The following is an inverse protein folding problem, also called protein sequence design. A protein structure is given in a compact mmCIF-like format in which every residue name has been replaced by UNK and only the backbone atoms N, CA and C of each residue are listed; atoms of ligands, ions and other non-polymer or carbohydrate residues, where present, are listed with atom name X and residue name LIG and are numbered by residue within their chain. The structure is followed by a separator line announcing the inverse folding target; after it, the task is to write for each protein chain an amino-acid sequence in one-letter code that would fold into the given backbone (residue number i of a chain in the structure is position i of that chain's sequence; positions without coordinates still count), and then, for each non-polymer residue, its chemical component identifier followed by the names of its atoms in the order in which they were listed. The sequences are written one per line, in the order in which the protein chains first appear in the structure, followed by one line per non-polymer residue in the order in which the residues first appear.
data_IF_444377735339
#
_entry.id   IF_444377735339
#
_cell.length_a   1.000
_cell.length_b   1.000
_cell.length_c   1.000
_cell.angle_alpha   90.00
_cell.angle_beta   90.00
_cell.angle_gamma   90.00
#
_symmetry.space_group_name_H-M   'P 1'
#
loop_
_entity.id
_entity.type
_entity.pdbx_description
1 polymer ?
#
# COMPACT_ATOMS: atom_id res chain seq x y z
N UNK A 1 -24.11 -17.49 10.20
CA UNK A 1 -22.87 -16.24 10.72
C UNK A 1 -22.64 -15.29 9.87
N UNK A 2 -22.43 -14.49 10.65
CA UNK A 2 -21.26 -12.76 9.95
C UNK A 2 -20.10 -13.81 9.76
N UNK A 3 -19.39 -13.53 8.36
CA UNK A 3 -18.12 -13.54 8.14
C UNK A 3 -17.05 -12.65 8.87
N UNK A 4 -16.08 -13.53 9.19
CA UNK A 4 -15.30 -12.46 10.20
C UNK A 4 -13.80 -12.40 9.51
N UNK A 5 -12.89 -11.35 9.44
CA UNK A 5 -11.89 -10.75 8.79
C UNK A 5 -11.06 -10.22 9.63
N UNK A 6 -9.90 -10.78 9.76
CA UNK A 6 -8.80 -9.86 10.80
C UNK A 6 -8.16 -9.16 9.69
N UNK A 7 -7.54 -8.20 9.86
CA UNK A 7 -7.01 -7.22 9.54
C UNK A 7 -5.54 -6.64 10.64
N UNK A 8 -4.37 -7.27 10.07
CA UNK A 8 -3.28 -6.80 10.93
C UNK A 8 -2.78 -5.36 10.02
N UNK A 9 -2.17 -4.59 10.87
CA UNK A 9 -1.99 -2.90 10.49
C UNK A 9 -3.32 -1.92 9.90
N UNK A 10 -4.35 -2.20 11.12
CA UNK A 10 -5.30 -1.70 11.25
C UNK A 10 -5.45 0.22 11.36
N UNK A 11 -4.54 0.36 11.70
CA UNK A 11 -4.52 1.99 11.58
C UNK A 11 -3.67 2.71 10.63
N UNK A 12 -3.30 1.79 9.73
CA UNK A 12 -2.70 2.34 8.89
C UNK A 12 -4.00 2.79 7.47
N UNK A 13 -3.11 3.35 6.50
CA UNK A 13 -4.27 4.38 5.59
C UNK A 13 -5.51 3.05 5.23
N UNK A 14 -4.68 1.99 4.73
CA UNK A 14 -5.42 1.17 3.84
C UNK A 14 -6.24 0.07 4.88
N UNK A 15 -5.92 -0.37 6.01
CA UNK A 15 -6.40 -1.08 7.69
C UNK A 15 -7.90 -0.22 8.02
N UNK A 16 -7.95 1.28 7.48
CA UNK A 16 -9.01 2.03 7.96
C UNK A 16 -10.29 1.51 6.70
N UNK A 17 -9.29 2.12 5.96
CA UNK A 17 -10.51 2.01 4.56
C UNK A 17 -11.02 0.51 4.32
N UNK A 18 -10.42 -0.64 4.51
CA UNK A 18 -10.74 -1.77 4.57
C UNK A 18 -11.73 -2.12 5.46
N UNK A 19 -11.53 -1.92 6.61
CA UNK A 19 -12.30 -1.96 7.83
C UNK A 19 -13.77 -1.63 7.45
N UNK A 20 -13.68 -0.23 7.19
CA UNK A 20 -14.89 0.56 6.34
C UNK A 20 -15.61 -0.26 5.99
N UNK A 21 -14.87 -0.76 4.77
CA UNK A 21 -15.38 -1.05 3.64
C UNK A 21 -16.04 -2.40 4.38
N UNK A 22 -15.57 -3.26 5.18
CA UNK A 22 -15.77 -4.65 5.71
C UNK A 22 -16.92 -4.87 6.33
N UNK A 23 -16.94 -3.73 7.16
CA UNK A 23 -17.74 -3.48 8.11
C UNK A 23 -19.39 -3.30 7.56
N UNK A 24 -19.05 -2.07 6.23
CA UNK A 24 -20.37 -2.16 5.56
C UNK A 24 -20.99 -3.28 4.63
N UNK A 25 -19.91 -4.03 4.65
CA UNK A 25 -20.37 -5.36 3.78
C UNK A 25 -20.99 -6.06 4.91
N UNK A 26 -21.03 -6.25 5.93
CA UNK A 26 -21.84 -6.93 7.42
C UNK A 26 -20.52 -7.70 7.96
N UNK A 27 -19.26 -7.82 7.64
CA UNK A 27 -18.76 -8.55 8.49
C UNK A 27 -18.18 -8.40 10.23
N UNK A 28 -17.72 -9.47 10.64
CA UNK A 28 -17.01 -8.66 12.10
C UNK A 28 -15.87 -8.71 11.42
N UNK A 29 -15.14 -7.41 12.12
CA UNK A 29 -13.75 -6.62 12.28
C UNK A 29 -12.60 -7.35 13.19
N UNK A 30 -12.14 -8.03 13.27
CA UNK A 30 -10.66 -7.69 14.24
C UNK A 30 -9.66 -7.27 13.71
N UNK A 31 -9.53 -6.31 13.71
CA UNK A 31 -8.07 -5.19 13.52
C UNK A 31 -7.44 -5.42 14.94
N UNK A 32 -6.06 -5.69 14.70
CA UNK A 32 -4.91 -5.71 15.41
C UNK A 32 -3.91 -4.52 14.61
N UNK A 33 -3.65 -3.85 16.04
CA UNK A 33 -2.97 -2.78 15.84
C UNK A 33 -1.12 -3.45 17.02
N UNK A 34 -0.08 -2.54 16.47
CA UNK A 34 1.32 -3.57 17.20
C UNK A 34 1.31 -3.46 18.53
N UNK A 35 0.75 -2.66 19.31
CA UNK A 35 0.51 -2.84 21.13
C UNK A 35 -0.33 -3.98 21.39
N UNK A 36 -1.47 -4.47 20.41
CA UNK A 36 -2.61 -5.67 20.41
C UNK A 36 -1.49 -7.13 20.48
N UNK A 37 -0.68 -6.90 19.44
CA UNK A 37 -0.80 -8.10 18.52
C UNK A 37 0.99 -7.94 17.89
N UNK A 38 1.71 -8.26 18.20
CA UNK A 38 3.43 -7.89 17.37
C UNK A 38 3.22 -9.11 16.74
N UNK A 39 3.06 -9.08 14.75
CA UNK A 39 3.08 -10.05 14.41
C UNK A 39 4.10 -10.67 14.07
N UNK A 40 5.81 -10.03 14.66
CA UNK A 40 6.71 -11.20 14.72
C UNK A 40 6.66 -11.81 16.29
N UNK A 41 5.73 -11.99 17.14
CA UNK A 41 5.57 -12.76 17.87
C UNK A 41 4.87 -13.94 17.63
N UNK A 42 5.13 -15.13 17.65
CA UNK A 42 4.50 -16.56 16.89
C UNK A 42 3.23 -17.01 17.87
N UNK A 43 3.51 -16.91 18.76
CA UNK A 43 2.78 -17.26 20.06
C UNK A 43 1.60 -16.16 19.90
N UNK A 44 1.64 -14.56 20.06
CA UNK A 44 0.40 -13.99 20.24
C UNK A 44 0.01 -13.68 18.79
N UNK A 45 0.51 -14.31 17.72
CA UNK A 45 -0.09 -14.54 16.45
C UNK A 45 -0.84 -15.85 16.44
N UNK A 46 -0.78 -16.17 17.30
CA UNK A 46 -1.07 -17.95 17.48
C UNK A 46 -2.57 -17.53 17.83
N UNK A 47 -2.56 -17.02 19.29
CA UNK A 47 -3.68 -17.31 20.59
C UNK A 47 -4.53 -16.32 19.91
N UNK A 48 -3.87 -14.97 19.24
CA UNK A 48 -4.91 -14.09 18.24
C UNK A 48 -5.85 -14.15 16.98
N UNK A 49 -4.88 -15.27 16.32
CA UNK A 49 -6.17 -15.87 14.98
C UNK A 49 -7.30 -17.49 15.74
N UNK A 50 -6.57 -17.87 16.68
CA UNK A 50 -7.27 -18.75 17.24
C UNK A 50 -9.08 -18.05 17.92
N UNK A 51 -8.32 -17.16 18.67
CA UNK A 51 -9.57 -15.98 19.06
C UNK A 51 -10.37 -15.51 18.33
N UNK A 52 -9.93 -15.03 16.97
CA UNK A 52 -10.66 -14.42 15.99
C UNK A 52 -11.44 -15.20 15.08
N UNK A 53 -11.05 -16.42 14.63
CA UNK A 53 -11.85 -17.99 13.75
C UNK A 53 -11.83 -16.96 12.76
N UNK A 54 -11.22 -16.29 11.79
CA UNK A 54 -11.23 -15.51 11.04
C UNK A 54 -11.51 -16.59 9.87
N UNK A 55 -12.87 -15.58 8.81
CA UNK A 55 -13.26 -16.42 7.43
C UNK A 55 -11.50 -15.83 6.23
N UNK A 56 -11.27 -14.71 6.21
CA UNK A 56 -10.62 -13.96 6.14
C UNK A 56 -9.89 -13.39 6.64
N UNK A 57 -8.73 -13.42 6.20
CA UNK A 57 -7.43 -13.22 7.09
C UNK A 57 -6.10 -11.81 5.44
N UNK A 58 -6.61 -10.28 5.83
CA UNK A 58 -5.38 -9.80 5.39
C UNK A 58 -4.50 -9.09 6.22
N UNK A 59 -3.41 -8.90 5.88
CA UNK A 59 -2.24 -8.99 5.97
C UNK A 59 -1.02 -7.59 5.37
N UNK A 60 -1.73 -6.69 6.35
CA UNK A 60 -1.13 -5.60 5.65
C UNK A 60 -0.28 -4.34 6.77
N UNK A 61 -0.18 -4.87 8.03
CA UNK A 61 0.93 -4.82 8.90
C UNK A 61 2.50 -5.05 8.24
N UNK A 62 3.18 -3.83 8.37
CA UNK A 62 4.66 -4.11 7.29
C UNK A 62 5.47 -2.48 8.28
N UNK A 63 6.97 -2.76 8.00
CA UNK A 63 7.68 -1.48 7.83
C UNK A 63 7.43 -0.97 6.42
N UNK A 64 6.80 -0.11 6.28
CA UNK A 64 6.54 0.34 4.67
C UNK A 64 7.31 1.28 4.09
N UNK A 65 7.72 2.52 5.10
CA UNK A 65 8.64 3.56 4.48
C UNK A 65 9.96 3.02 4.05
N UNK A 66 10.09 2.97 2.33
CA UNK A 66 11.57 2.96 1.68
C UNK A 66 12.62 3.55 2.24
N UNK A 67 12.55 4.72 2.18
CA UNK A 67 13.65 5.81 2.80
C UNK A 67 14.07 4.80 3.91
N UNK A 68 13.53 4.78 4.98
CA UNK A 68 13.74 4.06 6.55
C UNK A 68 14.53 2.64 5.97
N UNK A 69 14.06 2.10 5.20
CA UNK A 69 14.40 0.81 5.32
C UNK A 69 16.12 0.30 4.85
N UNK A 70 16.33 1.64 4.55
CA UNK A 70 18.00 1.62 4.03
C UNK A 70 18.90 1.25 5.72
N UNK A 71 18.56 1.90 6.29
CA UNK A 71 19.02 1.95 8.28
C UNK A 71 18.92 0.82 8.83
N UNK A 72 17.48 0.46 8.24
CA UNK A 72 16.85 -0.64 9.10
C UNK A 72 16.55 -2.08 9.12
N UNK A 73 17.35 -2.68 7.33
CA UNK A 73 17.29 -3.61 6.30
C UNK A 73 16.99 -4.95 7.77
N UNK A 74 17.55 -4.78 9.28
CA UNK A 74 17.17 -6.47 9.29
C UNK A 74 16.09 -6.23 10.31
N UNK A 75 15.32 -4.93 10.94
CA UNK A 75 14.15 -4.59 11.38
C UNK A 75 12.95 -4.94 10.64
N UNK A 76 13.41 -4.28 9.16
CA UNK A 76 12.26 -4.31 8.06
C UNK A 76 12.28 -5.82 7.95
N UNK A 77 13.11 -7.00 7.66
CA UNK A 77 13.11 -7.96 7.30
C UNK A 77 12.19 -8.70 8.04
N UNK A 78 12.58 -8.68 9.66
CA UNK A 78 11.58 -8.90 11.07
C UNK A 78 10.49 -8.70 10.74
N UNK A 79 9.85 -7.77 10.70
CA UNK A 79 8.19 -7.19 10.18
C UNK A 79 7.73 -7.88 9.12
N UNK A 80 8.62 -7.47 7.84
CA UNK A 80 7.67 -8.08 7.00
C UNK A 80 7.90 -9.50 6.40
N UNK A 81 8.72 -10.05 6.54
CA UNK A 81 8.85 -11.62 6.84
C UNK A 81 8.87 -12.32 7.47
N UNK A 82 9.13 -12.35 9.13
CA UNK A 82 9.00 -13.15 9.83
C UNK A 82 7.44 -13.24 10.37
N UNK A 83 7.15 -11.86 10.55
CA UNK A 83 5.56 -11.28 10.67
C UNK A 83 4.54 -12.17 9.50
N UNK A 84 5.09 -12.03 8.30
CA UNK A 84 4.34 -13.31 7.52
C UNK A 84 4.44 -14.51 7.41
N UNK A 85 5.24 -15.36 7.97
CA UNK A 85 5.61 -16.50 7.99
C UNK A 85 4.42 -16.96 9.44
N UNK A 86 4.57 -16.02 10.52
CA UNK A 86 3.90 -16.47 11.30
C UNK A 86 2.65 -16.51 11.06
N UNK A 87 2.23 -15.67 10.77
CA UNK A 87 0.58 -15.80 9.92
C UNK A 87 0.33 -16.72 9.17
N UNK A 88 1.30 -17.03 8.01
CA UNK A 88 0.83 -18.32 7.16
C UNK A 88 1.10 -19.41 8.06
N UNK A 89 1.56 -19.91 9.24
CA UNK A 89 1.60 -21.16 9.80
C UNK A 89 0.31 -20.79 10.87
N UNK A 90 0.14 -20.06 11.35
CA UNK A 90 -1.01 -19.87 12.45
C UNK A 90 -2.33 -19.95 11.15
N UNK A 91 -2.31 -19.39 10.07
CA UNK A 91 -3.91 -19.29 9.34
C UNK A 91 -3.62 -20.78 8.96
N UNK A 92 -2.68 -21.43 8.25
CA UNK A 92 -2.22 -23.39 8.13
C UNK A 92 -2.87 -24.11 9.53
N UNK A 93 -2.38 -23.90 10.52
CA UNK A 93 -2.82 -24.75 11.28
C UNK A 93 -3.99 -24.10 12.06
N UNK A 94 -4.34 -23.49 12.48
CA UNK A 94 -5.92 -22.59 12.85
C UNK A 94 -7.09 -22.76 12.54
N UNK A 95 -6.83 -22.19 10.93
CA UNK A 95 -8.13 -21.60 10.40
C UNK A 95 -8.10 -22.34 9.03
N UNK A 96 -7.60 -22.93 8.38
CA UNK A 96 -6.86 -23.78 7.11
C UNK A 96 -7.88 -23.37 5.99
N UNK A 97 -9.04 -23.34 6.38
CA UNK A 97 -10.19 -22.66 5.41
C UNK A 97 -10.29 -21.02 5.21
N UNK A 98 -9.60 -20.42 6.01
CA UNK A 98 -9.40 -18.87 6.05
C UNK A 98 -8.63 -18.57 4.52
N UNK A 99 -9.33 -17.45 4.38
CA UNK A 99 -8.63 -17.25 2.69
C UNK A 99 -7.47 -15.68 3.18
N UNK A 100 -6.20 -15.83 2.70
CA UNK A 100 -5.55 -14.90 3.03
C UNK A 100 -4.84 -14.04 2.41
N UNK A 101 -5.32 -13.00 2.44
CA UNK A 101 -4.46 -11.65 0.95
C UNK A 101 -2.93 -11.49 2.20
N UNK A 102 -1.76 -10.57 1.11
CA UNK A 102 -0.83 -10.48 1.12
C UNK A 102 -0.92 -8.91 0.39
N UNK A 103 -0.68 -8.06 1.39
CA UNK A 103 -0.32 -6.71 0.77
C UNK A 103 1.52 -6.83 0.21
N UNK A 104 1.80 -7.41 -0.48
CA UNK A 104 2.45 -7.36 -1.59
C UNK A 104 2.84 -5.40 -2.11
N UNK A 105 4.15 -5.39 -2.74
CA UNK A 105 4.35 -3.94 -3.22
C UNK A 105 5.22 -4.25 -4.16
N UNK A 106 4.66 -2.82 -5.74
CA UNK A 106 5.21 -2.78 -6.92
C UNK A 106 6.94 -2.47 -6.52
N UNK A 107 7.54 -2.65 -5.70
CA UNK A 107 8.89 -2.74 -5.15
C UNK A 107 9.59 -3.95 -5.63
N UNK A 108 8.89 -4.75 -5.64
CA UNK A 108 9.67 -6.28 -5.70
C UNK A 108 9.81 -6.38 -7.11
N UNK A 109 9.44 -5.34 -8.11
CA UNK A 109 9.99 -5.23 -9.67
C UNK A 109 11.43 -4.56 -9.78
N UNK A 110 11.06 -3.85 -8.70
CA UNK A 110 12.35 -3.03 -8.92
C UNK A 110 13.06 -2.29 -9.94
N UNK A 111 14.17 -2.64 -10.67
CA UNK A 111 14.61 -2.08 -11.64
C UNK A 111 14.48 -2.98 -13.16
N UNK A 112 13.26 -3.21 -13.11
CA UNK A 112 12.79 -4.03 -14.44
C UNK A 112 13.32 -3.26 -15.53
N UNK A 113 12.99 -3.88 -16.83
CA UNK A 113 12.82 -2.73 -17.89
C UNK A 113 11.85 -3.04 -18.46
N UNK A 114 10.98 -3.89 -18.12
CA UNK A 114 9.52 -4.50 -18.81
C UNK A 114 8.48 -3.42 -18.16
N UNK A 115 8.06 -2.12 -18.94
CA UNK A 115 6.93 -1.43 -18.63
C UNK A 115 5.65 -1.36 -19.45
N UNK A 116 4.08 -1.65 -19.31
CA UNK A 116 3.93 -1.83 -17.95
C UNK A 116 4.21 -2.82 -17.22
N UNK A 117 4.41 -3.15 -15.75
CA UNK A 117 4.59 -4.38 -15.07
C UNK A 117 3.47 -5.37 -15.14
N UNK A 118 3.96 -6.48 -15.52
CA UNK A 118 2.86 -8.03 -14.92
C UNK A 118 3.17 -8.24 -14.13
N UNK A 119 2.02 -9.69 -13.79
CA UNK A 119 2.43 -10.59 -12.29
C UNK A 119 3.30 -11.57 -12.93
N UNK A 120 3.89 -12.37 -14.28
CA UNK A 120 4.82 -12.61 -14.99
C UNK A 120 6.31 -12.05 -15.12
N UNK A 121 5.99 -10.35 -14.71
CA UNK A 121 7.52 -9.95 -14.88
C UNK A 121 8.73 -10.16 -13.81
N UNK A 122 9.69 -10.25 -14.00
CA UNK A 122 10.66 -10.65 -13.25
C UNK A 122 11.04 -9.70 -12.17
N UNK A 123 11.40 -10.37 -10.76
CA UNK A 123 11.40 -9.53 -9.47
C UNK A 123 12.57 -9.03 -9.43
N UNK A 124 13.18 -7.60 -9.78
CA UNK A 124 14.07 -7.30 -9.16
C UNK A 124 14.54 -6.44 -8.36
N UNK A 125 14.24 -6.47 -7.19
CA UNK A 125 14.24 -5.85 -6.00
C UNK A 125 15.49 -4.81 -5.49
N UNK A 126 15.66 -3.43 -5.53
CA UNK A 126 16.82 -2.23 -5.25
C UNK A 126 17.22 -2.16 -4.14
N UNK A 127 15.93 -2.05 -3.19
CA UNK A 127 16.60 -1.80 -1.92
C UNK A 127 15.88 -2.74 -0.84
N UNK A 128 16.05 -2.62 0.84
CA UNK A 128 15.52 -3.69 1.45
C UNK A 128 14.09 -3.97 1.56
N UNK A 129 13.33 -2.91 1.58
CA UNK A 129 11.76 -2.81 1.71
C UNK A 129 11.26 -3.55 0.38
N UNK A 130 11.97 -3.85 -1.16
CA UNK A 130 11.53 -4.33 -2.02
C UNK A 130 11.98 -5.66 -2.28
N UNK A 131 12.87 -6.11 -1.67
CA UNK A 131 13.52 -7.66 -1.12
C UNK A 131 13.11 -7.85 -0.16
N UNK A 132 12.38 -7.46 0.89
CA UNK A 132 11.75 -8.02 1.70
C UNK A 132 10.10 -8.28 1.99
N UNK A 133 9.63 -7.66 0.91
CA UNK A 133 8.17 -7.86 -0.05
C UNK A 133 8.49 -9.24 -0.94
N UNK A 134 9.60 -8.96 -1.60
CA UNK A 134 9.59 -10.29 -2.24
C UNK A 134 9.79 -11.77 -1.65
N UNK A 135 11.18 -11.73 -0.83
CA UNK A 135 10.83 -12.91 0.16
C UNK A 135 9.39 -13.18 1.00
N UNK A 136 8.88 -12.56 1.44
CA UNK A 136 7.38 -12.45 1.96
C UNK A 136 6.70 -12.98 0.83
N UNK A 137 6.50 -12.48 -0.54
CA UNK A 137 5.62 -12.97 -1.48
C UNK A 137 6.38 -14.20 -1.75
N UNK A 138 7.04 -14.75 -1.94
CA UNK A 138 7.13 -16.22 -2.39
C UNK A 138 6.70 -17.11 -1.18
N UNK A 139 7.18 -16.75 -0.08
CA UNK A 139 6.10 -17.19 1.23
C UNK A 139 4.82 -17.70 1.21
N UNK A 140 4.02 -16.42 0.32
CA UNK A 140 2.77 -16.64 0.15
C UNK A 140 2.28 -17.73 -0.75
N UNK A 141 3.36 -17.15 -1.71
CA UNK A 141 3.20 -18.38 -2.90
C UNK A 141 2.91 -20.02 -2.57
N UNK A 142 4.21 -20.49 -1.81
CA UNK A 142 4.71 -21.66 -1.07
C UNK A 142 3.61 -21.95 -0.40
N UNK A 143 2.82 -21.43 0.70
CA UNK A 143 1.69 -21.13 1.47
C UNK A 143 0.69 -21.93 0.45
N UNK A 144 0.20 -21.08 -0.71
CA UNK A 144 -0.66 -21.20 -1.75
C UNK A 144 -0.32 -22.68 -2.30
N UNK A 145 0.57 -23.01 -3.01
CA UNK A 145 0.84 -24.46 -2.82
C UNK A 145 1.36 -25.39 -2.34
N UNK A 146 1.13 -25.47 -0.55
CA UNK A 146 0.94 -26.25 -0.02
C UNK A 146 -1.11 -26.17 0.48
N UNK A 147 -1.37 -25.79 -0.18
CA UNK A 147 -3.24 -25.70 -0.39
C UNK A 147 -3.61 -24.77 0.75
N UNK A 148 -2.96 -23.94 1.23
CA UNK A 148 -3.70 -22.52 1.73
C UNK A 148 -4.39 -21.63 0.29
N UNK A 149 -5.50 -20.93 0.53
CA UNK A 149 -5.73 -19.99 -0.31
C UNK A 149 -5.08 -18.84 0.29
N UNK A 150 -4.30 -18.12 -0.58
CA UNK A 150 -3.37 -17.37 -0.15
C UNK A 150 -2.87 -16.35 -1.50
N UNK A 151 -3.25 -14.84 -1.54
CA UNK A 151 -3.41 -13.99 -2.85
C UNK A 151 -2.27 -13.00 -2.31
N UNK A 152 -1.79 -13.09 -3.08
CA UNK A 152 -0.54 -12.18 -2.87
C UNK A 152 -0.68 -10.66 -4.02
N UNK A 153 -1.32 -9.23 -3.71
CA UNK A 153 -1.67 -8.42 -4.04
C UNK A 153 -0.51 -7.32 -4.26
N UNK A 154 0.55 -7.42 -5.65
CA UNK A 154 1.21 -6.22 -5.99
C UNK A 154 0.74 -4.70 -6.25
N UNK A 155 0.73 -4.27 -4.48
CA UNK A 155 0.33 -2.73 -4.66
C UNK A 155 1.43 -1.64 -5.48
N UNK A 156 0.27 -0.61 -6.14
CA UNK A 156 0.84 0.29 -6.75
C UNK A 156 1.02 1.76 -5.81
N UNK A 157 1.44 2.83 -6.23
CA UNK A 157 1.50 3.57 -5.24
C UNK A 157 0.15 3.87 -5.05
N UNK A 158 -0.53 3.94 -3.90
CA UNK A 158 -1.84 4.57 -3.57
C UNK A 158 -2.48 5.90 -2.33
N UNK A 159 -3.29 6.77 -2.23
CA UNK A 159 -3.09 7.69 -1.82
C UNK A 159 -4.59 8.12 -1.29
N UNK A 160 -4.93 8.82 -0.32
CA UNK A 160 -5.94 9.06 0.25
C UNK A 160 -5.92 10.58 1.43
N UNK A 161 -6.18 11.25 2.02
CA UNK A 161 -6.32 12.43 2.71
C UNK A 161 -6.03 11.65 4.32
N UNK A 162 -5.64 9.91 3.97
CA UNK A 162 -4.83 9.75 5.22
C UNK A 162 -3.86 8.78 4.72
N UNK A 163 -3.42 9.45 4.04
CA UNK A 163 -2.00 9.12 3.30
C UNK A 163 -0.77 9.54 4.78
N UNK A 164 0.29 9.07 5.31
CA UNK A 164 0.62 9.41 6.28
C UNK A 164 1.95 10.77 5.98
N UNK A 165 1.82 11.73 6.53
CA UNK A 165 2.80 12.61 6.19
C UNK A 165 4.22 12.38 5.91
N UNK A 166 4.84 11.73 5.71
CA UNK A 166 6.56 11.08 5.19
C UNK A 166 6.39 10.28 3.35
N UNK A 167 5.02 10.67 3.35
CA UNK A 167 4.74 10.61 1.38
C UNK A 167 4.87 11.31 0.87
N UNK A 168 5.50 11.56 -0.68
CA UNK A 168 5.41 12.72 -1.11
C UNK A 168 4.58 13.61 -1.38
N UNK A 169 3.24 12.71 -1.99
CA UNK A 169 1.82 13.30 -2.67
C UNK A 169 1.06 14.11 -1.27
N UNK A 170 1.20 13.59 -0.18
CA UNK A 170 0.49 13.62 1.02
C UNK A 170 1.63 15.37 1.95
N UNK A 171 2.90 15.29 1.67
CA UNK A 171 3.87 16.34 1.93
C UNK A 171 3.52 17.08 0.73
N UNK A 172 3.03 16.96 -0.56
CA UNK A 172 3.00 18.08 -1.57
C UNK A 172 1.88 19.18 -0.72
N UNK A 173 0.65 18.14 -1.00
CA UNK A 173 -0.80 18.10 -0.64
C UNK A 173 -0.97 19.40 0.49
N UNK A 174 -0.45 19.06 1.94
CA UNK A 174 -0.22 19.79 3.22
C UNK A 174 0.94 21.23 2.92
N UNK A 175 1.55 20.80 2.20
CA UNK A 175 2.05 22.29 1.94
C UNK A 175 1.82 22.94 1.21
N UNK A 176 1.29 22.47 -0.19
CA UNK A 176 0.12 23.59 -0.64
C UNK A 176 -0.73 24.50 0.03
N UNK A 177 -1.40 23.85 0.83
CA UNK A 177 -2.67 24.09 1.82
C UNK A 177 -2.21 24.84 2.80
N UNK A 178 -1.43 24.68 3.68
CA UNK A 178 -0.14 25.28 4.50
C UNK A 178 0.31 26.80 4.28
N UNK A 179 1.16 27.11 3.03
CA UNK A 179 1.44 28.31 2.10
C UNK A 179 0.03 28.57 1.71
N UNK A 180 -0.57 28.56 1.75
CA UNK A 180 -2.29 28.98 1.02
C UNK A 180 -2.74 29.73 2.09
N UNK A 181 -2.34 29.26 3.37
CA UNK A 181 -2.92 29.83 4.76
C UNK A 181 -1.51 30.94 5.65
N UNK A 182 -0.54 30.94 5.10
CA UNK A 182 0.54 32.08 5.31
C UNK A 182 0.82 30.97 6.12
N UNK A 183 0.79 29.70 6.68
CA UNK A 183 2.16 29.01 7.74
C UNK A 183 2.99 28.57 7.27
N UNK A 184 3.46 28.51 5.69
CA UNK A 184 4.36 28.05 5.41
C UNK A 184 4.93 29.16 3.90
N UNK A 185 6.18 29.08 4.00
CA UNK A 185 6.44 29.95 2.23
C UNK A 185 7.09 29.09 1.25
N UNK A 186 7.25 28.03 1.45
CA UNK A 186 8.29 27.05 0.78
C UNK A 186 8.29 25.97 1.34
N UNK A 187 8.08 24.72 -0.26
CA UNK A 187 8.48 23.32 -0.15
C UNK A 187 9.81 23.30 -1.17
N UNK A 188 10.63 22.25 -0.57
CA UNK A 188 11.60 21.47 -0.49
C UNK A 188 11.27 20.08 -1.46
N UNK A 189 11.62 19.60 -2.40
CA UNK A 189 11.57 18.59 -3.38
C UNK A 189 13.08 18.33 -3.53
N UNK A 190 12.97 16.80 -3.78
CA UNK A 190 14.06 16.37 -4.55
C UNK A 190 13.99 16.46 -5.74
N UNK A 191 14.02 15.28 -6.71
CA UNK A 191 13.71 14.97 -8.17
C UNK A 191 12.37 14.84 -8.39
N UNK A 192 11.33 16.04 -9.41
CA UNK A 192 10.27 16.19 -9.24
C UNK A 192 9.79 15.28 -10.96
N UNK A 193 10.87 14.40 -11.70
CA UNK A 193 10.61 13.98 -12.69
C UNK A 193 10.13 12.73 -12.41
N UNK A 194 10.21 11.48 -11.55
CA UNK A 194 10.12 10.56 -11.04
C UNK A 194 8.49 10.04 -11.61
N UNK A 195 8.16 9.23 -12.16
CA UNK A 195 7.38 8.23 -12.42
C UNK A 195 6.40 7.30 -11.57
N UNK A 196 5.34 7.73 -11.40
CA UNK A 196 4.32 6.61 -10.35
C UNK A 196 3.28 6.55 -10.62
N UNK A 197 2.72 5.45 -10.53
CA UNK A 197 1.26 4.89 -10.90
C UNK A 197 0.52 5.18 -9.23
N UNK A 198 -0.01 6.00 -9.33
CA UNK A 198 -0.69 6.59 -8.02
C UNK A 198 -2.63 6.02 -8.61
N UNK A 199 -3.18 5.04 -7.22
CA UNK A 199 -5.09 5.26 -7.39
C UNK A 199 -4.82 5.52 -6.02
N UNK A 200 -6.23 5.32 -5.87
CA UNK A 200 -6.74 5.87 -4.82
C UNK A 200 -7.06 5.37 -3.62
N UNK A 201 -7.28 4.92 -2.68
CA UNK A 201 -6.62 4.02 -1.51
C UNK A 201 -7.56 2.90 -1.18
N UNK A 202 -8.91 3.37 -1.79
CA UNK A 202 -10.32 3.01 -1.30
C UNK A 202 -10.72 2.41 -2.54
N UNK A 203 -10.09 2.26 -3.99
CA UNK A 203 -10.30 1.57 -4.66
C UNK A 203 -8.98 -0.06 -4.48
N UNK A 204 -7.96 0.51 -4.03
CA UNK A 204 -7.16 -0.97 -4.28
C UNK A 204 -7.62 -1.59 -2.67
N UNK A 205 -8.29 -1.38 -1.82
CA UNK A 205 -9.07 -1.88 -0.63
C UNK A 205 -9.85 -1.99 -1.34
N UNK A 206 -10.66 -2.03 -2.58
CA UNK A 206 -11.48 -3.16 -2.60
C UNK A 206 -11.47 -4.01 -3.67
N UNK A 207 -10.17 -4.14 -4.27
CA UNK A 207 -9.17 -4.83 -4.53
C UNK A 207 -8.44 -6.16 -4.17
N UNK A 208 -8.40 -5.85 -2.84
CA UNK A 208 -7.89 -6.88 -1.92
C UNK A 208 -9.60 -7.31 -1.60
N UNK A 209 -10.20 -6.66 -1.12
CA UNK A 209 -11.59 -7.74 -0.88
C UNK A 209 -11.89 -8.91 -2.11
N UNK A 210 -11.79 -8.16 -3.29
CA UNK A 210 -12.28 -8.88 -3.96
C UNK A 210 -11.62 -10.11 -4.68
N UNK A 211 -10.10 -9.94 -4.61
CA UNK A 211 -9.06 -10.70 -4.96
C UNK A 211 -9.65 -12.34 -3.61
N UNK A 212 -9.99 -12.09 -2.76
CA UNK A 212 -10.52 -13.12 -1.65
C UNK A 212 -11.91 -13.57 -2.16
N UNK A 213 -11.95 -13.04 -3.27
CA UNK A 213 -13.85 -13.41 -3.55
C UNK A 213 -14.34 -14.36 -4.73
N UNK A 214 -12.57 -14.77 -5.01
CA UNK A 214 -12.62 -15.79 -6.60
C UNK A 214 -12.38 -16.93 -5.87
N UNK A 215 -12.97 -18.18 -6.86
CA UNK A 215 -12.34 -19.42 -6.79
C UNK A 215 -11.20 -20.21 -6.71
N UNK A 216 -10.28 -19.47 -7.36
CA UNK A 216 -8.45 -20.04 -6.85
C UNK A 216 -7.59 -18.92 -6.38
N UNK A 217 -7.14 -18.75 -5.74
CA UNK A 217 -6.17 -17.75 -5.55
C UNK A 217 -4.90 -17.63 -6.47
N UNK A 218 -4.82 -16.74 -6.60
CA UNK A 218 -3.64 -16.25 -7.44
C UNK A 218 -2.84 -14.89 -6.91
N UNK A 219 -1.81 -14.27 -7.90
CA UNK A 219 -1.44 -12.89 -7.60
C UNK A 219 -2.09 -12.10 -8.37
N UNK A 220 -2.08 -10.34 -8.29
CA UNK A 220 -3.13 -9.23 -8.79
C UNK A 220 -2.17 -8.28 -8.63
N UNK A 221 -1.63 -7.45 -9.66
CA UNK A 221 -1.70 -6.50 -9.92
C UNK A 221 -2.67 -5.45 -9.97
N UNK A 222 -2.61 -4.54 -8.67
CA UNK A 222 -3.82 -3.60 -8.06
C UNK A 222 -2.86 -2.06 -8.38
N UNK A 223 -3.23 -1.84 -9.67
CA UNK A 223 -2.40 -0.03 -10.02
C UNK A 223 -3.79 0.82 -11.06
N UNK A 224 -3.36 2.00 -11.18
CA UNK A 224 -3.74 2.82 -12.08
C UNK A 224 -3.66 2.19 -13.68
N UNK A 225 -2.82 1.70 -14.41
CA UNK A 225 -1.86 1.56 -15.29
C UNK A 225 -1.59 2.86 -15.90
N UNK A 226 -1.62 4.08 -14.97
CA UNK A 226 -1.03 5.07 -15.75
C UNK A 226 -0.27 5.81 -14.65
N UNK A 227 0.80 6.69 -15.66
CA UNK A 227 2.34 7.44 -15.06
C UNK A 227 2.24 8.63 -14.54
N UNK A 228 2.06 9.30 -13.80
CA UNK A 228 2.29 10.48 -13.39
C UNK A 228 3.52 11.13 -12.86
N UNK A 229 3.95 12.15 -12.94
CA UNK A 229 5.02 12.83 -12.43
C UNK A 229 4.65 13.13 -11.33
N UNK A 230 6.16 13.29 -9.88
CA UNK A 230 5.94 14.18 -8.84
C UNK A 230 5.40 15.65 -9.30
N UNK A 231 5.99 16.16 -10.80
CA UNK A 231 5.89 17.50 -10.77
C UNK A 231 3.88 17.89 -11.13
N UNK A 232 3.49 17.01 -11.57
CA UNK A 232 1.92 16.74 -11.41
C UNK A 232 1.22 17.01 -10.68
N UNK A 233 2.15 16.48 -9.34
CA UNK A 233 1.42 16.48 -8.11
C UNK A 233 1.39 17.75 -7.79
N UNK A 234 2.38 18.20 -7.96
CA UNK A 234 2.54 19.80 -7.57
C UNK A 234 1.59 20.51 -8.09
N UNK A 235 1.69 20.34 -9.56
CA UNK A 235 0.77 21.51 -10.29
C UNK A 235 -0.29 21.35 -9.79
N UNK A 236 -1.23 19.95 -9.41
CA UNK A 236 -2.48 20.10 -9.53
C UNK A 236 -2.72 20.46 -7.86
N UNK A 237 -1.69 20.17 -6.68
CA UNK A 237 -1.96 20.41 -5.38
C UNK A 237 -2.10 22.38 -5.79
N UNK A 238 -1.28 22.78 -6.46
CA UNK A 238 -1.29 24.18 -5.61
C UNK A 238 -1.89 25.14 -6.81
N UNK A 239 -2.41 24.80 -7.72
CA UNK A 239 -3.61 24.91 -8.79
C UNK A 239 -5.03 25.02 -8.08
N UNK A 240 -5.29 23.49 -6.73
CA UNK A 240 -6.34 23.54 -5.80
C UNK A 240 -6.20 24.56 -4.87
N UNK A 241 -5.16 24.92 -4.84
CA UNK A 241 -5.55 26.36 -3.75
C UNK A 241 -5.41 27.28 -4.09
N UNK A 242 -5.11 28.07 -5.50
CA UNK A 242 -4.77 28.73 -6.70
C UNK A 242 -3.41 29.69 -6.33
N UNK A 243 -2.42 29.06 -6.11
CA UNK A 243 -1.16 29.38 -5.87
C UNK A 243 -0.26 28.98 -7.01
N UNK A 244 0.77 29.61 -7.67
CA UNK A 244 1.87 29.66 -8.76
C UNK A 244 2.74 28.90 -8.28
N UNK A 245 3.13 27.47 -8.05
CA UNK A 245 3.80 26.70 -7.45
C UNK A 245 5.68 26.68 -7.53
N UNK A 246 5.73 27.61 -8.72
CA UNK A 246 7.39 27.99 -8.86
C UNK A 246 7.96 29.21 -7.99
N UNK A 247 6.65 29.98 -7.52
CA UNK A 247 7.39 30.29 -6.33
C UNK A 247 7.48 30.32 -5.48
N UNK A 248 7.07 29.12 -5.22
CA UNK A 248 7.06 27.98 -4.16
C UNK A 248 7.75 26.57 -3.29
N UNK A 249 8.41 26.48 -4.85
CA UNK A 249 9.03 25.19 -4.74
C UNK A 249 10.08 24.97 -5.07
N UNK A 250 10.87 24.65 -4.08
CA UNK A 250 12.78 24.67 -4.03
C UNK A 250 13.54 23.06 -4.59
N UNK A 251 13.78 23.00 -4.96
CA UNK A 251 14.54 22.20 -5.43
C UNK A 251 16.01 21.54 -4.49
N UNK A 252 15.84 20.76 -4.04
CA UNK A 252 16.64 20.46 -2.98
C UNK A 252 17.73 18.82 -3.23
N UNK A 253 18.73 18.44 -3.45
CA UNK A 253 19.37 17.54 -3.92
C UNK A 253 18.84 16.56 -2.10
N UNK A 254 19.23 17.32 -1.13
CA UNK A 254 19.19 16.39 -0.14
C UNK A 254 17.85 15.49 0.20
N UNK A 255 17.03 15.79 -0.97
CA UNK A 255 15.57 14.87 -0.76
C UNK A 255 15.32 14.23 -2.58
N UNK A 256 17.18 13.71 -3.06
CA UNK A 256 16.78 12.79 -3.42
C UNK A 256 17.17 11.34 -2.99
N UNK A 257 16.32 10.27 -3.79
CA UNK A 257 16.53 9.08 -3.70
C UNK A 257 17.71 8.10 -4.29
N UNK A 258 19.07 7.56 -3.57
CA UNK A 258 19.49 7.11 -4.36
C UNK A 258 19.10 6.07 -5.40
N UNK A 259 18.23 4.72 -5.10
CA UNK A 259 18.20 3.31 -4.93
C UNK A 259 16.57 3.51 -5.49
N UNK A 260 16.13 4.22 -6.19
CA UNK A 260 14.68 4.42 -6.62
C UNK A 260 14.25 4.33 -8.20
N UNK A 261 13.53 3.35 -8.52
CA UNK A 261 12.71 2.71 -9.81
C UNK A 261 12.68 4.27 -10.46
N UNK A 262 13.08 4.49 -12.04
CA UNK A 262 13.01 5.55 -12.37
C UNK A 262 10.89 5.93 -12.84
N UNK A 263 10.82 4.65 -13.05
CA UNK A 263 9.49 4.41 -13.04
C UNK A 263 9.03 2.84 -13.20
N UNK A 264 7.96 3.34 -11.87
CA UNK A 264 6.73 2.18 -11.87
C UNK A 264 5.40 1.90 -12.23
N UNK A 265 5.21 1.41 -13.19
CA UNK A 265 3.80 1.32 -13.71
C UNK A 265 3.07 -0.33 -14.21
N UNK A 266 2.18 -0.30 -13.43
CA UNK A 266 0.65 -1.68 -13.33
C UNK A 266 0.40 -1.95 -14.77
N UNK A 267 0.15 -3.07 -14.93
CA UNK A 267 -0.92 -3.42 -16.08
C UNK A 267 -2.09 -4.10 -15.09
N UNK A 268 -2.79 -4.02 -14.87
CA UNK A 268 -4.39 -4.32 -14.14
C UNK A 268 -5.09 -4.71 -14.52
N UNK A 269 -4.69 -5.62 -16.24
CA UNK A 269 -5.59 -6.59 -16.90
C UNK A 269 -5.68 -7.63 -16.38
N UNK A 270 -5.21 -8.20 -15.56
CA UNK A 270 -5.28 -9.56 -15.03
C UNK A 270 -6.78 -9.13 -13.89
N UNK A 271 -6.81 -8.34 -12.83
CA UNK A 271 -7.12 -7.68 -12.17
C UNK A 271 -8.73 -7.49 -12.70
N UNK A 272 -9.02 -6.75 -13.86
CA UNK A 272 -9.86 -6.31 -14.27
C UNK A 272 -10.59 -6.99 -15.02
N UNK A 273 -9.74 -8.38 -15.82
CA UNK A 273 -10.60 -9.53 -16.35
C UNK A 273 -11.76 -10.99 -14.99
N UNK A 274 -10.81 -10.91 -14.29
CA UNK A 274 -11.05 -11.91 -13.35
C UNK A 274 -11.85 -11.52 -11.33
N UNK A 275 -11.40 -10.07 -11.51
CA UNK A 275 -11.92 -9.47 -10.54
C UNK A 275 -13.15 -8.77 -10.38
N UNK A 276 -13.29 -8.03 -11.75
CA UNK A 276 -13.95 -7.54 -12.22
C UNK A 276 -13.52 -5.68 -11.55
N UNK A 277 -12.73 -5.67 -11.42
CA UNK A 277 -12.06 -4.64 -10.47
C UNK A 277 -11.37 -3.49 -11.94
N UNK A 278 -11.53 -1.97 -11.49
CA UNK A 278 -11.04 -1.03 -11.85
C UNK A 278 -11.13 0.01 -10.91
N UNK A 279 -10.13 0.86 -11.23
CA UNK A 279 -9.82 2.03 -10.08
C UNK A 279 -11.15 2.78 -10.88
N UNK A 280 -11.81 3.59 -9.72
CA UNK A 280 -12.94 4.54 -10.21
C UNK A 280 -12.41 6.19 -10.17
N UNK A 281 -11.57 6.38 -9.46
CA UNK A 281 -10.65 7.99 -8.94
C UNK A 281 -9.97 7.67 -10.09
N UNK A 282 -9.82 9.02 -10.76
CA UNK A 282 -8.64 9.63 -11.84
C UNK A 282 -7.57 10.27 -10.51
N UNK A 283 -6.37 10.57 -11.35
CA UNK A 283 -5.28 11.08 -10.56
C UNK A 283 -5.40 12.05 -9.93
N UNK A 284 -6.08 13.13 -10.82
CA UNK A 284 -6.42 14.67 -10.61
C UNK A 284 -7.15 14.63 -9.42
N UNK A 285 -8.56 14.19 -9.58
CA UNK A 285 -9.29 14.04 -8.84
C UNK A 285 -9.30 13.66 -6.77
N UNK A 286 -8.03 12.73 -7.27
CA UNK A 286 -7.45 12.31 -6.08
C UNK A 286 -6.70 13.80 -5.22
N UNK A 287 -5.68 13.95 -6.03
CA UNK A 287 -4.65 14.91 -5.48
C UNK A 287 -5.69 15.98 -4.95
N UNK A 288 -6.91 16.50 -5.93
CA UNK A 288 -7.88 17.20 -5.79
C UNK A 288 -8.15 17.41 -4.18
N UNK A 289 -8.58 15.73 -4.15
CA UNK A 289 -9.34 15.87 -2.82
C UNK A 289 -8.50 15.99 -1.71
N UNK A 290 -6.97 15.48 -1.95
CA UNK A 290 -5.92 15.59 -1.09
C UNK A 290 -5.50 16.73 -0.07
N UNK A 291 -5.55 17.34 -1.20
CA UNK A 291 -5.36 18.47 -1.00
C UNK A 291 -6.25 19.67 -0.22
N UNK A 292 -7.73 19.76 -0.71
CA UNK A 292 -9.05 20.22 -0.32
C UNK A 292 -9.33 19.40 1.55
N UNK A 293 -8.85 17.94 1.50
CA UNK A 293 -8.47 17.81 2.96
C UNK A 293 -7.63 18.22 3.86
N UNK A 294 -6.62 18.56 3.35
CA UNK A 294 -5.58 19.38 3.93
C UNK A 294 -5.61 20.66 4.43
N UNK A 295 -6.02 21.58 3.89
CA UNK A 295 -6.92 22.73 3.47
C UNK A 295 -8.12 22.80 5.07
N UNK A 296 -9.17 22.06 5.15
CA UNK A 296 -10.05 21.86 6.05
C UNK A 296 -9.24 21.26 7.46
N UNK A 297 -8.08 20.80 7.64
CA UNK A 297 -6.99 20.73 8.88
C UNK A 297 -6.85 22.21 9.66
N UNK A 298 -6.61 23.25 8.82
CA UNK A 298 -5.84 24.43 8.75
C UNK A 298 -6.87 25.05 9.12
N UNK A 299 -8.09 25.10 8.93
CA UNK A 299 -9.09 26.26 9.25
C UNK A 299 -10.27 25.78 10.34
#
# INVERSE_FOLDING_TARGET
MKPRALITGVTGQDGWYLRELLEGKGYEVYGWRRDECDVTDPEQVRVAVQQAQPNEIYHLAAQSHVGDSEGAAQETRRVNVQGTENLLHSSQREVPEARFFFASSCHVFGDTTETPQKETTPFQPVNPYGASKLEATLRVRAARQAGLFAVNGFLYNHESPRRGENFVTQKICRAAAAIAAGQSRELHLGDTSMRRDWSDARDIVRGMWLSLQVEQPDDYILASGEAHTVQAVVEIAFETVGLDWEKHVVRDQQFNRSADPACLVGDPSKARVVLDWEPKKGFRELIVEMTQAAQRVLT
#
